data_IF_184234629922
#
_entry.id   IF_184234629922
#
_cell.length_a   1.000
_cell.length_b   1.000
_cell.length_c   1.000
_cell.angle_alpha   90.00
_cell.angle_beta   90.00
_cell.angle_gamma   90.00
#
_symmetry.space_group_name_H-M   'P 1'
#
loop_
_entity.id
_entity.type
_entity.pdbx_description
1 polymer ?
#
# COMPACT_ATOMS: atom_id res chain seq x y z
N UNK A 1 -5.28 -1.22 -2.47
CA UNK A 1 -6.30 -1.31 -1.45
C UNK A 1 -6.43 -0.70 -0.09
N UNK A 2 -5.11 -0.19 -0.06
CA UNK A 2 -4.81 0.78 1.23
C UNK A 2 -5.84 2.58 1.62
N UNK A 3 -5.68 2.81 -0.04
CA UNK A 3 -6.38 4.20 -0.14
C UNK A 3 -7.66 3.91 -0.67
N UNK A 4 -8.14 3.01 -0.99
CA UNK A 4 -9.79 2.36 -0.76
C UNK A 4 -9.91 2.41 0.94
N UNK A 5 -9.31 1.79 1.65
CA UNK A 5 -9.28 1.39 2.99
C UNK A 5 -9.24 2.86 3.51
N UNK A 6 -8.53 3.95 3.29
CA UNK A 6 -9.21 5.47 4.21
C UNK A 6 -9.98 5.56 3.32
N UNK A 7 -10.74 5.82 2.36
CA UNK A 7 -11.67 5.74 1.83
C UNK A 7 -13.11 5.43 2.39
N UNK A 8 -12.96 4.18 2.61
CA UNK A 8 -14.22 3.53 3.65
C UNK A 8 -13.99 4.00 4.89
N UNK A 9 -12.77 4.33 5.65
CA UNK A 9 -12.88 4.63 7.02
C UNK A 9 -13.47 5.74 7.34
N UNK A 10 -13.31 6.78 6.04
CA UNK A 10 -13.95 7.90 6.36
C UNK A 10 -15.19 8.22 5.77
N UNK A 11 -15.65 7.56 4.81
CA UNK A 11 -17.02 7.87 4.28
C UNK A 11 -18.24 6.59 4.64
N UNK A 12 -17.48 5.27 5.15
CA UNK A 12 -18.65 4.35 5.75
C UNK A 12 -18.00 3.65 6.98
N UNK A 13 -17.43 4.56 7.61
CA UNK A 13 -16.65 4.12 9.27
C UNK A 13 -17.97 3.09 9.84
N UNK A 14 -19.30 3.13 9.90
CA UNK A 14 -20.17 2.29 10.28
C UNK A 14 -19.73 0.77 10.19
N UNK A 15 -19.71 0.49 8.80
CA UNK A 15 -19.17 -0.73 8.88
C UNK A 15 -17.57 -1.29 9.38
N UNK A 16 -17.19 -0.63 10.19
CA UNK A 16 -16.00 -1.05 10.34
C UNK A 16 -15.53 -0.49 11.61
N UNK A 17 -15.19 -1.71 12.55
CA UNK A 17 -14.55 -2.15 13.85
C UNK A 17 -13.51 -1.53 14.09
N UNK A 18 -12.70 -1.37 12.84
CA UNK A 18 -10.96 -0.58 12.88
C UNK A 18 -10.58 -0.92 11.25
N UNK A 19 -9.27 -0.21 10.67
CA UNK A 19 -8.89 -0.38 9.98
C UNK A 19 -7.58 -1.14 10.02
N UNK A 20 -6.68 -1.73 8.99
CA UNK A 20 -4.86 -2.15 8.64
C UNK A 20 -5.28 -1.37 7.56
N UNK A 21 -4.33 -0.67 7.47
CA UNK A 21 -3.54 0.24 5.79
C UNK A 21 -2.27 -0.33 6.02
N UNK A 22 -1.81 -1.30 4.78
CA UNK A 22 -0.15 -1.34 4.48
C UNK A 22 0.01 -0.78 3.23
N UNK A 23 1.62 -0.30 3.35
CA UNK A 23 2.44 0.68 2.60
C UNK A 23 1.43 1.30 1.75
N UNK A 24 0.35 2.50 2.16
CA UNK A 24 -0.17 3.36 1.04
C UNK A 24 -0.04 4.67 1.85
N UNK A 25 -0.66 6.05 1.11
CA UNK A 25 -0.60 7.37 1.42
C UNK A 25 -1.82 7.49 1.00
N UNK A 26 -2.17 8.80 1.83
CA UNK A 26 -3.59 9.46 1.19
C UNK A 26 -3.51 10.07 0.03
N UNK A 27 -2.26 10.29 -0.81
CA UNK A 27 -2.34 10.12 -2.00
C UNK A 27 -0.86 9.68 -2.51
N UNK A 28 -0.94 9.00 -3.46
CA UNK A 28 0.29 8.05 -4.22
C UNK A 28 0.40 8.72 -5.62
N UNK A 29 1.82 8.91 -5.30
CA UNK A 29 2.49 9.24 -6.61
C UNK A 29 1.60 11.30 -7.29
N UNK A 30 1.64 11.06 -8.41
CA UNK A 30 0.71 12.55 -9.18
C UNK A 30 -0.08 12.05 -10.16
N UNK A 31 -0.87 12.65 -10.35
CA UNK A 31 -1.71 12.45 -11.42
C UNK A 31 -0.72 12.35 -12.95
N UNK A 32 -0.20 12.64 -13.94
CA UNK A 32 0.45 13.11 -15.03
C UNK A 32 0.89 11.36 -15.20
N UNK A 33 1.22 11.18 -13.65
CA UNK A 33 2.44 9.83 -13.84
C UNK A 33 1.34 8.60 -13.97
N UNK A 34 0.47 8.83 -12.91
CA UNK A 34 -0.77 7.43 -13.66
C UNK A 34 -1.70 7.32 -14.42
N UNK A 35 -2.05 8.76 -15.10
CA UNK A 35 -2.30 8.49 -16.22
C UNK A 35 -1.68 8.17 -17.54
N UNK A 36 -0.31 8.47 -17.40
CA UNK A 36 1.23 7.88 -18.13
C UNK A 36 0.49 6.82 -18.19
N UNK A 37 0.97 6.14 -17.12
CA UNK A 37 0.78 4.72 -17.00
C UNK A 37 -0.35 4.05 -17.62
N UNK A 38 -1.24 4.58 -16.91
CA UNK A 38 -2.89 4.33 -17.70
C UNK A 38 -3.24 3.77 -19.32
N UNK A 39 -2.38 4.88 -19.88
CA UNK A 39 -1.74 5.33 -21.59
C UNK A 39 -1.09 3.96 -21.73
N UNK A 40 0.09 3.86 -21.41
CA UNK A 40 1.38 2.88 -21.43
C UNK A 40 1.03 1.50 -21.52
N UNK A 41 -0.03 1.19 -20.62
CA UNK A 41 -0.71 -0.60 -20.10
C UNK A 41 -1.49 -0.69 -21.59
N UNK A 42 -2.34 0.33 -21.78
CA UNK A 42 -3.26 -0.19 -22.98
C UNK A 42 -2.56 -0.07 -23.86
N UNK A 43 -1.59 0.54 -24.22
CA UNK A 43 -0.71 0.31 -25.72
C UNK A 43 0.03 -0.93 -25.81
N UNK A 44 0.70 -0.93 -24.54
CA UNK A 44 1.84 -1.91 -24.71
C UNK A 44 2.12 -3.37 -23.54
N UNK A 45 0.67 -3.56 -23.07
CA UNK A 45 0.20 -4.20 -22.44
C UNK A 45 1.08 -4.67 -20.80
N UNK A 46 0.67 -5.70 -20.17
CA UNK A 46 1.28 -5.41 -18.66
C UNK A 46 3.02 -5.62 -18.31
N UNK A 47 3.50 -5.92 -19.70
CA UNK A 47 4.74 -6.88 -19.56
C UNK A 47 5.80 -5.78 -18.75
N UNK A 48 5.63 -4.25 -19.55
CA UNK A 48 5.96 -2.80 -19.00
C UNK A 48 6.23 -2.45 -17.51
N UNK A 49 4.94 -2.70 -17.15
CA UNK A 49 4.70 -2.77 -15.60
C UNK A 49 5.72 -3.76 -14.58
N UNK A 50 5.02 -5.07 -15.24
CA UNK A 50 6.20 -5.81 -14.39
C UNK A 50 7.64 -6.23 -14.33
N UNK A 51 7.71 -5.15 -15.95
CA UNK A 51 9.74 -5.35 -15.89
C UNK A 51 10.43 -4.21 -14.83
N UNK A 52 9.48 -3.99 -14.11
CA UNK A 52 10.11 -2.75 -12.76
C UNK A 52 9.45 -2.91 -11.57
N UNK A 53 8.49 -4.50 -11.08
CA UNK A 53 8.02 -4.31 -9.87
C UNK A 53 9.02 -4.63 -9.04
N UNK A 54 10.06 -5.96 -9.34
CA UNK A 54 10.68 -6.22 -8.48
C UNK A 54 11.37 -5.24 -8.17
N UNK A 55 11.25 -4.70 -7.98
CA UNK A 55 12.97 -3.03 -7.48
C UNK A 55 11.39 -2.61 -6.63
N UNK A 56 10.25 -2.02 -7.23
CA UNK A 56 9.39 -1.11 -6.02
C UNK A 56 9.05 -2.33 -4.88
N UNK A 57 8.50 -3.45 -5.10
CA UNK A 57 7.99 -4.39 -4.67
C UNK A 57 8.75 -5.28 -2.95
N UNK A 58 9.98 -5.00 -3.12
CA UNK A 58 10.91 -5.64 -2.45
C UNK A 58 12.43 -5.43 -2.34
N UNK A 59 13.05 -5.29 -1.48
CA UNK A 59 14.43 -4.81 -1.10
C UNK A 59 15.56 -5.80 -2.19
N UNK A 60 16.38 -5.67 -2.17
CA UNK A 60 17.50 -6.07 -2.81
C UNK A 60 17.74 -7.54 -2.50
N UNK A 61 17.91 -7.24 -0.94
CA UNK A 61 18.32 -8.58 0.01
C UNK A 61 17.24 -9.82 -0.34
N UNK A 62 16.02 -9.37 0.09
CA UNK A 62 14.92 -10.35 -0.39
C UNK A 62 14.80 -10.81 -1.66
N UNK A 63 15.03 -10.24 -3.12
CA UNK A 63 15.02 -10.54 -4.08
C UNK A 63 16.48 -11.44 -4.57
N UNK A 64 17.45 -11.11 -3.68
CA UNK A 64 18.26 -12.25 -3.88
C UNK A 64 18.34 -13.48 -3.13
N UNK A 65 17.28 -13.73 -2.17
CA UNK A 65 17.52 -14.66 -0.89
C UNK A 65 15.93 -15.54 -1.67
N UNK A 66 15.03 -14.92 -2.47
CA UNK A 66 13.99 -15.88 -2.24
C UNK A 66 13.74 -15.47 -3.95
N UNK A 67 14.24 -15.73 -5.20
CA UNK A 67 14.12 -14.95 -6.27
C UNK A 67 12.98 -15.90 -7.07
N UNK A 68 12.36 -16.95 -6.60
CA UNK A 68 11.72 -17.73 -7.52
C UNK A 68 9.98 -17.42 -6.81
N UNK A 69 9.88 -16.59 -5.45
CA UNK A 69 8.59 -15.92 -4.86
C UNK A 69 8.81 -15.01 -5.88
N UNK A 70 9.70 -13.33 -6.22
CA UNK A 70 9.99 -12.88 -6.64
C UNK A 70 9.31 -12.27 -8.21
N UNK A 71 9.78 -13.91 -8.96
CA UNK A 71 9.61 -13.99 -10.11
C UNK A 71 7.73 -14.79 -10.39
N UNK A 72 7.63 -15.22 -9.53
CA UNK A 72 6.21 -15.94 -9.43
C UNK A 72 5.27 -14.91 -9.44
N UNK A 73 5.67 -13.92 -8.78
CA UNK A 73 4.56 -12.70 -8.37
C UNK A 73 4.93 -11.47 -9.07
N UNK A 74 5.66 -11.53 -10.18
CA UNK A 74 6.16 -10.72 -11.60
C UNK A 74 5.28 -11.01 -12.59
N UNK A 75 5.51 -12.48 -12.54
CA UNK A 75 4.62 -13.19 -13.93
C UNK A 75 3.58 -13.10 -13.84
N UNK A 76 2.96 -13.25 -12.80
CA UNK A 76 1.36 -12.58 -12.56
C UNK A 76 0.98 -11.75 -12.40
N UNK A 77 1.92 -10.87 -12.76
CA UNK A 77 1.01 -9.55 -13.15
C UNK A 77 1.10 -9.55 -14.35
N UNK A 78 1.84 -9.97 -15.17
CA UNK A 78 1.80 -9.96 -16.59
C UNK A 78 0.50 -10.50 -17.05
N UNK A 79 -0.11 -11.24 -16.54
CA UNK A 79 -1.86 -11.85 -16.43
C UNK A 79 -3.06 -10.79 -16.08
N UNK A 80 -2.57 -9.89 -15.51
CA UNK A 80 -3.69 -9.34 -14.78
C UNK A 80 -4.43 -8.44 -16.15
N UNK A 81 -5.54 -8.10 -16.11
CA UNK A 81 -6.45 -7.26 -17.38
C UNK A 81 -5.39 -5.97 -17.85
N UNK A 82 -5.17 -5.62 -18.39
CA UNK A 82 -4.98 -4.36 -18.78
C UNK A 82 -5.67 -3.55 -18.51
N UNK A 83 -7.13 -3.24 -19.15
CA UNK A 83 -7.56 -2.35 -18.52
C UNK A 83 -8.27 -2.11 -17.20
N UNK A 84 -8.38 -3.10 -16.77
CA UNK A 84 -8.44 -2.98 -15.09
C UNK A 84 -7.72 -2.43 -14.54
N UNK A 85 -6.42 -2.67 -14.94
CA UNK A 85 -4.95 -2.54 -14.35
C UNK A 85 -5.30 -0.23 -14.50
N UNK A 86 -5.46 -0.23 -15.96
CA UNK A 86 -5.37 1.44 -16.37
C UNK A 86 -6.61 1.78 -15.79
N UNK A 87 -8.02 1.56 -15.41
CA UNK A 87 -8.60 1.81 -14.92
C UNK A 87 -8.54 2.12 -13.04
N UNK A 88 -7.69 1.22 -12.71
CA UNK A 88 -7.13 1.52 -10.90
C UNK A 88 -6.31 2.55 -10.87
N UNK A 89 -4.74 2.73 -12.24
CA UNK A 89 -4.07 4.17 -12.44
C UNK A 89 -5.02 5.51 -12.36
N UNK A 90 -6.32 5.65 -13.18
CA UNK A 90 -6.93 6.64 -13.40
C UNK A 90 -7.80 6.92 -11.80
N UNK A 91 -7.96 5.96 -11.39
CA UNK A 91 -8.31 6.26 -9.90
C UNK A 91 -7.22 6.78 -9.17
N UNK A 92 -6.27 6.20 -8.94
CA UNK A 92 -5.18 6.85 -8.06
C UNK A 92 -4.82 8.28 -8.62
N UNK A 93 -5.14 8.15 -10.00
CA UNK A 93 -4.54 9.80 -10.54
C UNK A 93 -5.59 10.92 -9.88
N UNK A 94 -7.06 10.51 -9.72
CA UNK A 94 -7.69 11.43 -9.02
C UNK A 94 -7.65 11.12 -7.48
N UNK A 95 -7.28 10.41 -7.16
CA UNK A 95 -7.76 10.42 -5.34
C UNK A 95 -6.67 11.19 -5.10
N UNK A 96 -7.39 11.88 -3.48
CA UNK A 96 -6.79 12.86 -2.75
C UNK A 96 -7.11 12.49 -1.85
N UNK A 97 -6.63 11.91 -0.37
CA UNK A 97 -7.45 12.00 0.71
C UNK A 97 -6.90 12.73 1.52
N UNK A 98 -5.71 13.71 1.61
CA UNK A 98 -5.17 14.58 2.10
C UNK A 98 -5.65 15.25 3.15
N UNK A 99 -7.01 15.91 2.55
CA UNK A 99 -7.68 17.08 3.19
C UNK A 99 -8.97 15.71 3.92
N UNK A 100 -9.16 15.11 3.90
CA UNK A 100 -10.31 14.05 4.22
C UNK A 100 -9.99 13.21 5.56
N UNK A 101 -8.45 12.32 5.09
CA UNK A 101 -8.46 11.34 6.41
C UNK A 101 -8.17 12.37 8.48
N UNK A 102 -8.21 13.50 8.28
CA UNK A 102 -8.23 13.89 9.99
C UNK A 102 -9.79 13.62 10.19
N UNK A 103 -10.67 13.09 9.45
CA UNK A 103 -12.03 12.89 9.92
C UNK A 103 -12.02 11.23 10.38
N UNK A 104 -11.17 10.40 9.62
CA UNK A 104 -11.12 9.03 10.27
C UNK A 104 -11.38 9.07 11.62
N UNK A 105 -12.62 8.43 12.55
CA UNK A 105 -12.84 8.45 13.80
C UNK A 105 -12.23 6.95 14.67
N UNK A 106 -12.58 6.21 13.54
CA UNK A 106 -12.30 4.51 13.92
C UNK A 106 -10.82 4.21 13.59
N UNK A 107 -10.45 3.15 14.70
CA UNK A 107 -9.00 2.88 15.24
C UNK A 107 -8.43 2.17 13.98
N UNK A 108 -7.10 2.77 13.98
CA UNK A 108 -6.03 3.06 12.24
C UNK A 108 -5.11 2.05 12.58
N UNK A 109 -4.61 0.87 12.33
CA UNK A 109 -3.17 0.40 11.86
C UNK A 109 -2.54 0.65 10.93
N UNK A 110 -1.76 1.46 11.17
CA UNK A 110 -0.79 1.82 9.17
C UNK A 110 0.34 1.30 9.31
N UNK A 111 1.04 0.04 8.67
CA UNK A 111 2.03 -0.66 8.59
C UNK A 111 2.42 0.04 7.37
N UNK A 112 4.08 0.31 7.49
CA UNK A 112 4.94 0.89 6.67
C UNK A 112 6.29 0.17 6.38
N UNK A 113 6.69 0.20 5.16
CA UNK A 113 7.70 -0.83 4.95
C UNK A 113 8.95 0.21 5.02
N UNK A 114 10.17 -0.09 5.57
CA UNK A 114 11.13 0.97 5.95
C UNK A 114 11.87 1.45 4.13
N UNK A 115 11.80 0.35 3.63
CA UNK A 115 12.83 0.84 2.82
C UNK A 115 11.82 0.67 1.13
N UNK A 116 10.02 1.23 1.29
CA UNK A 116 9.55 1.24 0.59
C UNK A 116 9.15 2.51 -0.27
N UNK A 117 9.98 2.54 -1.86
CA UNK A 117 10.02 3.57 -2.52
C UNK A 117 8.61 4.27 -3.07
N UNK A 118 7.72 3.46 -2.78
CA UNK A 118 6.20 3.61 -3.72
C UNK A 118 5.08 4.43 -2.44
N UNK A 119 5.37 4.52 -1.34
CA UNK A 119 4.53 4.32 0.06
C UNK A 119 6.04 4.43 1.10
N UNK A 120 6.57 5.81 1.48
CA UNK A 120 7.08 5.81 2.48
C UNK A 120 6.71 6.16 3.89
N UNK A 121 7.94 5.67 4.65
CA UNK A 121 7.51 6.07 6.16
C UNK A 121 6.88 7.55 6.22
N UNK A 122 7.55 8.46 5.32
CA UNK A 122 7.13 9.65 5.50
C UNK A 122 5.46 9.66 5.25
N UNK A 123 5.09 9.21 4.44
CA UNK A 123 3.64 8.93 4.34
C UNK A 123 2.87 8.48 5.42
N UNK A 124 3.36 7.54 5.68
CA UNK A 124 2.43 6.52 7.00
C UNK A 124 2.36 7.64 8.50
N UNK A 125 4.30 8.13 8.31
CA UNK A 125 4.07 9.81 9.54
C UNK A 125 3.00 10.63 9.12
N UNK A 126 2.49 11.14 8.26
CA UNK A 126 1.66 11.69 7.81
C UNK A 126 -0.14 11.25 8.21
N UNK A 127 -0.20 9.97 7.71
CA UNK A 127 -1.23 9.16 7.99
C UNK A 127 -1.85 9.87 9.43
N UNK A 128 -0.70 9.28 10.30
CA UNK A 128 -0.51 8.87 11.87
C UNK A 128 -0.86 10.46 12.20
N UNK A 129 -0.16 11.34 11.80
CA UNK A 129 -0.46 12.87 12.58
C UNK A 129 -1.68 13.50 12.22
N UNK A 130 -2.24 12.31 11.08
CA UNK A 130 -4.03 13.39 10.74
C UNK A 130 -5.11 12.62 11.35
N UNK A 131 -4.89 11.10 11.81
CA UNK A 131 -5.89 10.30 11.59
C UNK A 131 -5.51 10.42 13.61
N UNK A 132 -6.48 10.18 14.03
CA UNK A 132 -6.36 10.74 15.52
C UNK A 132 -6.14 9.30 16.48
N UNK A 133 -7.23 8.40 15.98
CA UNK A 133 -7.01 7.07 16.18
C UNK A 133 -5.99 6.33 15.77
N UNK A 134 -4.98 6.69 15.80
CA UNK A 134 -3.81 5.53 14.68
C UNK A 134 -2.96 5.18 15.49
N UNK A 135 -2.07 4.64 15.04
CA UNK A 135 -0.68 3.40 15.72
C UNK A 135 -0.15 3.49 13.65
N UNK A 136 1.60 3.35 14.39
CA UNK A 136 1.89 2.93 13.17
C UNK A 136 3.11 2.13 13.12
N UNK A 137 3.17 1.09 12.56
CA UNK A 137 4.01 -0.07 12.65
C UNK A 137 5.34 -0.17 11.37
N UNK A 138 6.57 0.09 12.02
CA UNK A 138 7.81 0.11 10.50
C UNK A 138 8.22 -1.77 10.41
N UNK A 139 8.15 -2.24 9.25
CA UNK A 139 8.60 -3.21 9.02
C UNK A 139 10.03 -2.85 7.96
N UNK A 140 10.84 -3.77 8.92
CA UNK A 140 12.41 -3.97 7.65
C UNK A 140 11.80 -4.74 6.45
N UNK A 141 11.39 -4.19 5.70
CA UNK A 141 10.96 -4.39 4.50
C UNK A 141 10.54 -3.53 3.79
N UNK A 142 10.00 -3.90 2.29
CA UNK A 142 9.50 -2.43 1.00
C UNK A 142 8.22 -2.55 0.87
N UNK A 143 7.76 -2.60 -0.30
CA UNK A 143 6.23 -2.40 -0.21
C UNK A 143 5.55 -3.53 -0.16
N UNK A 144 5.40 -4.87 -0.71
CA UNK A 144 5.11 -5.78 -0.47
C UNK A 144 5.21 -6.33 1.10
N UNK A 145 5.28 -5.56 2.35
CA UNK A 145 5.87 -5.73 3.47
C UNK A 145 5.25 -7.16 4.23
N UNK A 146 3.64 -7.46 3.83
CA UNK A 146 3.20 -9.01 4.15
C UNK A 146 3.90 -9.96 3.68
N UNK A 147 4.56 -9.90 2.00
CA UNK A 147 5.46 -11.25 1.61
C UNK A 147 6.52 -11.08 1.92
N UNK A 148 7.69 -9.67 2.65
CA UNK A 148 9.00 -9.60 2.74
C UNK A 148 9.44 -9.93 4.08
N UNK A 149 8.18 -9.42 5.16
CA UNK A 149 8.42 -9.47 6.63
C UNK A 149 6.96 -10.22 7.17
N UNK A 150 6.62 -12.02 6.44
CA UNK A 150 4.97 -12.00 6.98
C UNK A 150 4.88 -12.30 8.43
N UNK A 151 6.04 -12.78 9.60
CA UNK A 151 5.99 -13.21 10.42
C UNK A 151 5.81 -11.74 11.39
N UNK A 152 6.36 -10.44 11.23
CA UNK A 152 6.05 -9.23 11.63
C UNK A 152 4.78 -8.67 11.33
N UNK A 153 4.47 -8.69 9.75
CA UNK A 153 3.47 -8.84 9.40
C UNK A 153 1.80 -8.95 10.17
N UNK A 154 1.81 -10.15 10.29
CA UNK A 154 0.60 -11.26 11.09
C UNK A 154 0.77 -10.72 12.26
N UNK A 155 2.16 -10.30 12.94
CA UNK A 155 1.96 -9.96 14.88
C UNK A 155 1.37 -8.72 14.69
N UNK A 156 1.93 -7.69 13.74
CA UNK A 156 0.79 -6.15 14.23
C UNK A 156 -0.46 -6.19 13.61
N UNK A 157 -0.67 -6.97 13.08
CA UNK A 157 -2.38 -7.21 12.47
C UNK A 157 -3.02 -8.14 13.64
N UNK A 158 -2.13 -8.90 14.45
CA UNK A 158 -3.26 -9.88 15.30
C UNK A 158 -3.03 -8.97 16.59
N UNK A 159 -2.12 -8.20 17.12
CA UNK A 159 -2.25 -7.45 18.16
C UNK A 159 -3.14 -6.43 17.82
N UNK A 160 -3.12 -5.69 17.01
CA UNK A 160 -3.86 -4.60 16.55
C UNK A 160 -5.82 -5.09 16.87
N UNK A 161 -5.54 -6.27 16.17
CA UNK A 161 -7.41 -7.04 16.42
C UNK A 161 -7.42 -7.38 17.64
N UNK A 162 -6.81 -8.13 18.58
CA UNK A 162 -6.61 -8.13 19.88
C UNK A 162 -6.87 -6.99 20.45
N UNK A 163 -6.59 -5.94 20.41
CA UNK A 163 -6.37 -4.52 21.19
C UNK A 163 -5.66 -4.37 22.13
N UNK A 164 -4.51 -5.15 21.44
CA UNK A 164 -3.02 -5.50 22.25
C UNK A 164 -2.42 -3.72 21.89
N UNK A 165 -2.00 -2.78 22.60
CA UNK A 165 -1.21 -1.37 22.18
C UNK A 165 -0.16 -2.07 21.95
N UNK A 166 0.32 -1.67 20.28
CA UNK A 166 1.52 -2.23 20.38
C UNK A 166 2.37 -0.05 20.89
N UNK A 167 3.94 -0.58 21.58
CA UNK A 167 3.95 0.36 22.55
C UNK A 167 4.40 1.11 21.63
N UNK A 168 4.24 2.79 22.51
CA UNK A 168 4.56 3.93 22.10
C UNK A 168 6.11 3.94 22.01
#
# INVERSE_FOLDING_TARGET
GGLTGLWLGRFAPERFQGLVVANTAARIGDQAGWLSRARTVRQEGMEVVAAGAADRWFTHAFRQKTPEVVEALCHQLTHIDAEGYAACCEALAAADLRGEVAQIAIPVLIVAGESDPVTTVADANFLHQQIPVSEVVVLAASHLSNIEAPGAFSSALLGFVQGEKHGR
#
